data_IF_259751133586
#
_entry.id   IF_259751133586
#
_cell.length_a   1.000
_cell.length_b   1.000
_cell.length_c   1.000
_cell.angle_alpha   90.00
_cell.angle_beta   90.00
_cell.angle_gamma   90.00
#
_symmetry.space_group_name_H-M   'P 1'
#
loop_
_entity.id
_entity.type
_entity.pdbx_description
1 polymer ?
#
# COMPACT_ATOMS: atom_id res chain seq x y z
N UNK A 1 3.14 14.42 -17.32
CA UNK A 1 2.45 14.06 -16.68
C UNK A 1 2.62 13.80 -15.25
N UNK A 2 1.30 14.06 -14.44
CA UNK A 2 1.82 14.24 -12.59
C UNK A 2 2.06 12.99 -12.35
N UNK A 3 3.34 12.91 -11.54
CA UNK A 3 4.07 11.48 -10.88
C UNK A 3 3.20 11.28 -9.74
N UNK A 4 2.06 10.49 -10.17
CA UNK A 4 0.87 10.26 -9.32
C UNK A 4 1.83 9.29 -8.53
N UNK A 5 2.64 9.50 -7.01
CA UNK A 5 2.76 8.44 -5.87
C UNK A 5 1.50 7.82 -5.19
N UNK A 6 1.64 6.26 -5.16
CA UNK A 6 0.98 5.67 -4.25
C UNK A 6 1.23 6.03 -2.85
N UNK A 7 0.60 6.68 -1.99
CA UNK A 7 0.83 6.68 -0.51
C UNK A 7 -0.71 6.30 0.29
N UNK A 8 -0.33 5.21 1.13
CA UNK A 8 -1.42 4.92 2.17
C UNK A 8 -1.40 5.93 3.66
N UNK A 9 -2.34 6.34 4.26
CA UNK A 9 -2.82 7.43 5.30
C UNK A 9 -3.72 6.36 6.58
N UNK A 10 -3.94 5.09 6.37
CA UNK A 10 -4.31 4.37 7.48
C UNK A 10 -4.25 2.91 7.05
N UNK A 11 -4.37 1.80 7.49
CA UNK A 11 -4.09 0.55 7.38
C UNK A 11 -5.29 -0.45 7.43
N UNK A 12 -5.63 -1.69 7.38
CA UNK A 12 -6.58 -2.31 7.09
C UNK A 12 -6.48 -3.10 9.12
N UNK A 13 -7.26 -2.78 9.98
CA UNK A 13 -7.05 -3.62 11.17
C UNK A 13 -7.85 -5.01 11.03
N UNK A 14 -7.90 -5.70 9.75
CA UNK A 14 -8.55 -6.81 10.04
C UNK A 14 -7.09 -7.70 8.87
N UNK A 15 -7.29 -9.01 9.07
CA UNK A 15 -6.33 -9.53 8.21
C UNK A 15 -7.34 -9.84 6.97
N UNK A 16 -6.16 -9.90 5.97
CA UNK A 16 -6.40 -10.26 5.11
C UNK A 16 -6.62 -11.80 4.22
N UNK A 17 -7.55 -12.49 4.13
CA UNK A 17 -7.66 -13.56 3.18
C UNK A 17 -6.50 -13.55 2.23
N UNK A 18 -5.76 -14.54 2.31
CA UNK A 18 -4.19 -14.59 1.63
C UNK A 18 -4.74 -14.97 -0.29
N UNK A 19 -5.64 -15.90 0.35
CA UNK A 19 -6.12 -16.24 -0.95
C UNK A 19 -6.59 -15.66 -1.91
N UNK A 20 -6.93 -14.64 -1.54
CA UNK A 20 -7.10 -12.86 -2.43
C UNK A 20 -6.49 -12.41 -2.67
N UNK A 21 -5.34 -12.20 -2.25
CA UNK A 21 -4.06 -11.58 -2.54
C UNK A 21 -3.20 -11.96 -3.79
N UNK A 22 -3.44 -11.63 -5.13
CA UNK A 22 -2.82 -11.60 -6.15
C UNK A 22 -1.56 -11.31 -6.30
N UNK A 23 -1.07 -9.32 -5.90
CA UNK A 23 0.35 -9.49 -5.53
C UNK A 23 0.70 -8.41 -4.44
N UNK A 24 1.77 -7.64 -4.18
CA UNK A 24 1.57 -6.89 -3.06
C UNK A 24 3.08 -6.28 -4.00
N UNK A 25 2.90 -4.22 -3.38
CA UNK A 25 4.12 -3.62 -3.68
C UNK A 25 4.12 -2.75 -2.74
N UNK A 26 5.51 -2.22 -2.00
CA UNK A 26 5.75 -1.05 -1.04
C UNK A 26 5.52 0.02 -1.57
N UNK A 27 4.87 0.65 -0.68
CA UNK A 27 4.86 2.40 -1.29
C UNK A 27 6.19 3.15 -1.20
N UNK A 28 5.58 4.11 -1.93
CA UNK A 28 7.05 4.71 -2.09
C UNK A 28 7.75 5.85 -0.73
N UNK A 29 9.01 5.64 -0.79
CA UNK A 29 10.04 6.30 0.25
C UNK A 29 9.11 8.01 0.13
N UNK A 30 8.95 8.15 -0.35
CA UNK A 30 8.45 9.56 -0.18
C UNK A 30 7.08 9.66 0.18
N UNK A 31 6.34 8.84 0.85
CA UNK A 31 5.01 8.52 1.55
C UNK A 31 5.69 8.64 3.27
N UNK A 32 4.80 9.89 3.76
CA UNK A 32 4.99 10.11 5.34
C UNK A 32 4.62 8.68 5.99
N UNK A 33 4.53 7.72 5.45
CA UNK A 33 4.27 6.42 6.40
C UNK A 33 4.66 5.20 5.53
N UNK A 34 4.99 4.22 6.12
CA UNK A 34 5.40 3.21 4.52
C UNK A 34 4.03 2.32 5.35
N UNK A 35 4.24 1.82 4.11
CA UNK A 35 3.15 0.33 3.72
C UNK A 35 3.27 -0.50 2.71
N UNK A 36 2.26 -1.57 2.00
CA UNK A 36 2.12 -2.04 1.25
C UNK A 36 0.77 -2.25 1.01
N UNK A 37 0.65 -2.70 -0.38
CA UNK A 37 -0.72 -2.10 -0.98
C UNK A 37 -0.75 -3.66 -1.85
#
# INVERSE_FOLDING_TARGET
GADTTVCCFSYTLRKLPQSHVKDYFYTSSKCSQPAVV
#
